data_IF_267505568416
#
_entry.id   IF_267505568416
#
_cell.length_a   1.000
_cell.length_b   1.000
_cell.length_c   1.000
_cell.angle_alpha   90.00
_cell.angle_beta   90.00
_cell.angle_gamma   90.00
#
_symmetry.space_group_name_H-M   'P 1'
#
loop_
_entity.id
_entity.type
_entity.pdbx_description
1 polymer ?
#
# COMPACT_ATOMS: atom_id res chain seq x y z
N UNK A 1 5.26 3.74 6.57
CA UNK A 1 6.51 4.19 6.02
C UNK A 1 6.93 4.07 4.85
N UNK A 2 8.01 4.59 4.44
CA UNK A 2 8.41 4.87 2.51
C UNK A 2 10.17 4.27 2.99
N UNK A 3 10.23 3.41 2.18
CA UNK A 3 11.65 2.62 2.56
C UNK A 3 11.65 1.87 0.78
N UNK A 4 12.91 1.13 0.77
CA UNK A 4 13.58 0.03 -0.88
C UNK A 4 13.18 -1.27 0.24
N UNK A 5 12.88 -2.10 -0.74
CA UNK A 5 13.03 -3.58 -0.21
C UNK A 5 14.29 -4.25 -0.01
N UNK A 6 14.65 -4.17 1.09
CA UNK A 6 16.32 -4.11 1.64
C UNK A 6 16.61 -5.45 1.09
N UNK A 7 15.95 -6.98 1.41
CA UNK A 7 16.44 -8.31 0.67
C UNK A 7 15.99 -8.14 -1.21
N UNK A 8 15.18 -7.12 -1.34
CA UNK A 8 14.70 -7.40 -2.62
C UNK A 8 14.90 -6.06 -3.49
N UNK A 9 13.96 -5.66 -4.51
CA UNK A 9 14.05 -4.09 -5.59
C UNK A 9 13.00 -3.33 -5.40
N UNK A 10 13.06 -2.16 -5.47
CA UNK A 10 11.92 -1.04 -5.73
C UNK A 10 11.31 -0.48 -4.32
N UNK A 11 10.77 0.41 -4.44
CA UNK A 11 10.58 1.29 -2.99
C UNK A 11 9.19 0.40 -2.88
N UNK A 12 8.58 0.58 -1.54
CA UNK A 12 8.10 -0.55 -0.39
C UNK A 12 7.31 1.21 0.54
N UNK A 13 5.93 0.39 0.52
CA UNK A 13 5.39 1.26 1.76
C UNK A 13 5.67 0.12 3.11
N UNK A 14 5.73 0.43 4.06
CA UNK A 14 5.82 -0.82 5.03
C UNK A 14 5.30 -0.19 6.31
N UNK A 15 4.84 -0.87 7.20
CA UNK A 15 4.14 -0.75 8.56
C UNK A 15 5.25 -1.34 9.46
N UNK A 16 5.38 -0.84 10.96
CA UNK A 16 6.10 -1.50 11.91
C UNK A 16 5.38 -2.53 12.22
N UNK A 17 5.97 -3.34 12.77
CA UNK A 17 5.81 -4.28 13.16
C UNK A 17 6.07 -5.03 15.16
N UNK A 18 7.84 -4.15 15.34
CA UNK A 18 8.40 -3.49 16.69
C UNK A 18 9.58 -2.70 16.29
N UNK A 19 9.58 -1.77 17.30
CA UNK A 19 10.16 -0.94 17.26
C UNK A 19 11.50 -0.94 18.43
N UNK A 20 11.96 -1.49 18.89
CA UNK A 20 12.80 -1.71 20.36
C UNK A 20 14.10 -0.27 20.24
N UNK A 21 14.11 -0.37 18.71
CA UNK A 21 15.26 0.44 18.32
C UNK A 21 14.73 1.41 16.68
N UNK A 22 14.52 2.23 17.47
CA UNK A 22 13.30 3.31 16.13
C UNK A 22 14.44 3.68 14.75
N UNK A 23 15.96 3.52 14.88
CA UNK A 23 16.38 4.14 14.41
C UNK A 23 16.49 2.33 13.30
N UNK A 24 16.37 1.30 13.77
CA UNK A 24 16.17 -0.03 12.66
C UNK A 24 15.33 -0.99 13.36
N UNK A 25 13.96 -0.59 12.76
CA UNK A 25 12.90 -1.07 13.18
C UNK A 25 12.43 -2.11 12.02
N UNK A 26 11.87 -3.26 13.02
CA UNK A 26 11.16 -3.95 12.06
C UNK A 26 9.73 -3.87 11.92
N UNK A 27 9.77 -3.94 9.99
CA UNK A 27 8.66 -3.52 9.41
C UNK A 27 7.78 -5.04 8.46
N UNK A 28 6.83 -4.72 8.25
CA UNK A 28 6.21 -5.46 6.97
C UNK A 28 5.87 -4.95 6.00
N UNK A 29 6.20 -4.94 4.32
CA UNK A 29 6.02 -4.87 3.70
C UNK A 29 4.99 -4.52 3.17
N UNK A 30 4.07 -3.87 2.49
CA UNK A 30 2.79 -4.00 2.19
C UNK A 30 2.75 -3.73 0.83
N UNK A 31 3.44 -3.25 -0.09
CA UNK A 31 3.28 -3.19 -1.35
C UNK A 31 3.17 -5.22 -2.19
N UNK A 32 3.78 -5.91 -1.28
CA UNK A 32 4.10 -7.04 -1.84
C UNK A 32 2.39 -7.89 -1.22
N UNK A 33 2.09 -8.73 -2.46
CA UNK A 33 0.62 -9.53 -2.18
C UNK A 33 0.63 -10.60 -1.12
N UNK A 34 0.07 -10.41 0.15
CA UNK A 34 -0.29 -11.20 1.39
C UNK A 34 0.16 -12.45 1.39
N UNK A 35 -0.53 -13.25 0.34
CA UNK A 35 -0.51 -14.61 0.01
C UNK A 35 0.52 -14.75 -0.91
N UNK A 36 1.66 -14.06 -1.33
CA UNK A 36 2.22 -14.35 -2.47
C UNK A 36 3.24 -15.78 -2.05
N UNK A 37 3.30 -16.55 -2.90
CA UNK A 37 3.81 -17.76 -3.12
C UNK A 37 5.33 -18.00 -2.65
N UNK A 38 6.27 -17.11 -3.08
CA UNK A 38 7.40 -16.66 -2.97
C UNK A 38 8.04 -16.88 -1.89
N UNK A 39 9.22 -18.00 -1.73
CA UNK A 39 9.92 -17.66 -0.20
C UNK A 39 10.59 -16.64 0.24
N UNK A 40 10.58 -16.56 1.40
CA UNK A 40 11.70 -15.32 1.76
C UNK A 40 13.40 -15.58 1.76
N UNK A 41 13.86 -15.42 2.23
CA UNK A 41 15.71 -15.93 2.86
C UNK A 41 15.64 -16.75 3.59
N UNK A 42 14.94 -16.90 4.27
CA UNK A 42 14.71 -18.05 5.75
C UNK A 42 14.25 -18.99 4.46
N UNK A 43 13.35 -19.26 3.56
CA UNK A 43 12.99 -20.35 3.20
C UNK A 43 11.57 -21.36 3.77
N UNK A 44 11.02 -20.12 4.51
CA UNK A 44 9.84 -20.95 5.14
C UNK A 44 8.81 -19.92 5.11
N UNK A 45 9.24 -18.36 5.38
CA UNK A 45 8.21 -17.51 5.18
C UNK A 45 8.30 -17.04 3.81
N UNK A 46 6.51 -16.35 3.44
CA UNK A 46 6.59 -16.08 2.43
C UNK A 46 6.90 -14.39 2.18
N UNK A 47 7.35 -14.04 1.12
CA UNK A 47 7.85 -12.39 0.98
C UNK A 47 6.41 -11.82 1.60
N UNK A 48 5.27 -11.70 1.34
CA UNK A 48 4.03 -11.37 2.07
C UNK A 48 3.82 -11.40 2.78
N UNK A 49 4.55 -12.29 4.12
CA UNK A 49 4.38 -12.35 5.25
C UNK A 49 5.67 -12.40 6.20
N UNK A 50 6.96 -12.21 5.53
CA UNK A 50 8.07 -11.94 6.24
C UNK A 50 8.02 -10.13 7.13
N UNK A 51 8.77 -10.92 8.19
CA UNK A 51 9.33 -9.07 8.54
C UNK A 51 10.97 -8.70 8.56
N UNK A 52 10.96 -7.98 8.44
CA UNK A 52 12.28 -7.25 8.05
C UNK A 52 12.90 -5.95 8.66
N UNK A 53 14.49 -5.99 9.38
CA UNK A 53 15.07 -5.17 10.17
C UNK A 53 15.06 -4.47 9.21
N UNK A 54 15.11 -2.84 8.90
CA UNK A 54 15.60 -1.59 8.20
C UNK A 54 16.67 -1.46 8.93
N UNK A 55 17.43 -1.05 8.07
CA UNK A 55 18.74 -0.53 8.41
C UNK A 55 18.26 1.19 8.61
N UNK A 56 19.20 1.80 9.26
CA UNK A 56 19.60 2.96 9.84
C UNK A 56 19.44 4.26 8.70
N UNK A 57 18.57 5.38 8.74
CA UNK A 57 18.82 6.17 7.28
C UNK A 57 17.75 5.67 6.18
N UNK A 58 17.86 4.44 5.92
CA UNK A 58 16.99 3.70 5.16
C UNK A 58 15.13 3.96 4.65
N UNK A 59 15.04 4.85 4.94
CA UNK A 59 12.96 5.14 5.46
C UNK A 59 12.78 6.64 5.69
N UNK A 60 11.54 6.70 5.25
CA UNK A 60 11.33 8.16 5.69
C UNK A 60 9.85 7.82 6.78
N UNK A 61 8.93 8.21 7.20
CA UNK A 61 7.97 8.40 8.02
C UNK A 61 7.32 9.25 6.60
N UNK A 62 5.78 8.46 6.12
CA UNK A 62 4.99 8.33 5.40
C UNK A 62 3.62 9.12 5.60
N UNK A 63 3.90 10.68 5.57
CA UNK A 63 2.69 10.82 6.04
C UNK A 63 1.35 11.01 4.62
N UNK A 64 0.13 11.41 4.88
CA UNK A 64 -1.01 11.27 4.56
C UNK A 64 -0.47 12.64 3.22
N UNK A 65 -1.11 12.16 1.90
CA UNK A 65 -0.88 12.96 0.50
C UNK A 65 0.96 13.21 0.41
N UNK A 66 2.13 12.64 1.20
CA UNK A 66 3.29 12.97 0.86
C UNK A 66 3.62 12.21 -0.13
N UNK A 67 4.93 12.50 -1.15
CA UNK A 67 5.51 11.30 -2.07
C UNK A 67 5.30 10.04 -1.50
N UNK A 68 4.79 8.33 -2.35
CA UNK A 68 4.76 7.19 -1.74
C UNK A 68 3.38 7.05 -1.23
N UNK A 69 2.42 8.06 -0.98
CA UNK A 69 1.26 7.86 -0.84
C UNK A 69 0.23 7.24 -2.18
N UNK A 70 -0.21 6.43 -2.09
CA UNK A 70 -1.13 5.70 -2.94
C UNK A 70 -2.61 6.72 -3.33
N UNK A 71 -3.19 7.50 -4.33
CA UNK A 71 -4.43 7.81 -4.82
C UNK A 71 -5.22 6.73 -5.83
N UNK A 72 -6.31 6.57 -5.72
CA UNK A 72 -7.17 6.66 -6.51
C UNK A 72 -7.64 7.64 -7.24
N UNK A 73 -7.01 7.81 -8.74
CA UNK A 73 -7.41 8.93 -9.55
C UNK A 73 -8.03 8.23 -10.52
N UNK A 74 -9.14 9.09 -10.93
CA UNK A 74 -9.87 9.11 -12.42
C UNK A 74 -9.02 9.15 -14.01
N UNK A 75 -8.86 8.01 -14.31
CA UNK A 75 -8.89 7.95 -15.83
C UNK A 75 -9.89 7.67 -16.90
N UNK A 76 -10.15 8.86 -17.14
CA UNK A 76 -11.61 8.60 -17.80
C UNK A 76 -12.58 8.05 -17.14
N UNK A 77 -13.16 7.33 -17.21
CA UNK A 77 -14.20 6.82 -16.48
C UNK A 77 -14.15 5.35 -15.57
N UNK A 78 -12.79 5.29 -15.31
CA UNK A 78 -12.03 4.11 -14.93
C UNK A 78 -11.21 4.37 -13.61
N UNK A 79 -11.39 3.75 -12.08
CA UNK A 79 -10.27 4.34 -11.33
C UNK A 79 -9.22 3.70 -11.46
N UNK A 80 -8.28 4.26 -11.23
CA UNK A 80 -7.09 3.51 -11.80
C UNK A 80 -5.90 4.13 -10.06
N UNK A 81 -5.24 3.16 -9.66
CA UNK A 81 -4.58 2.92 -8.69
C UNK A 81 -3.18 3.90 -8.82
N UNK A 82 -2.66 4.80 -8.63
CA UNK A 82 -1.31 5.30 -8.70
C UNK A 82 -0.56 5.65 -7.14
N UNK A 83 0.50 5.71 -7.54
CA UNK A 83 1.65 6.36 -6.66
C UNK A 83 2.28 7.82 -6.81
N UNK A 84 1.85 8.64 -5.66
CA UNK A 84 2.35 10.20 -5.84
C UNK A 84 3.97 9.86 -5.83
N UNK A 85 5.00 10.26 -7.08
CA UNK A 85 5.94 11.13 -6.87
C UNK A 85 6.18 12.57 -6.54
N UNK A 86 5.89 13.48 -6.99
CA UNK A 86 5.37 14.64 -6.62
C UNK A 86 4.22 15.43 -7.15
N UNK A 87 4.21 16.55 -6.11
CA UNK A 87 3.10 17.54 -6.76
C UNK A 87 3.71 19.01 -7.29
N UNK A 88 3.16 19.01 -8.34
CA UNK A 88 3.29 20.61 -8.87
C UNK A 88 2.54 21.90 -8.50
N UNK A 89 3.10 23.04 -7.65
CA UNK A 89 2.12 24.18 -7.46
C UNK A 89 1.29 24.20 -8.22
N UNK A 90 0.79 24.08 -9.55
CA UNK A 90 -0.03 24.15 -10.18
C UNK A 90 -1.85 23.11 -10.15
N UNK A 91 -0.88 22.14 -8.72
CA UNK A 91 -2.42 20.96 -8.39
C UNK A 91 -2.12 19.66 -9.25
N UNK A 92 -0.72 19.48 -10.38
CA UNK A 92 -0.58 18.55 -11.04
C UNK A 92 0.05 17.44 -9.99
N UNK A 93 -0.25 16.51 -9.84
CA UNK A 93 0.16 15.25 -9.18
C UNK A 93 0.72 14.43 -10.31
N UNK A 94 2.20 14.21 -10.50
CA UNK A 94 2.99 13.38 -11.16
C UNK A 94 2.99 12.25 -9.94
N UNK A 95 2.68 11.42 -10.70
CA UNK A 95 2.37 9.73 -10.29
C UNK A 95 3.31 8.85 -10.98
N UNK A 96 3.48 7.30 -10.63
CA UNK A 96 3.92 6.20 -10.93
C UNK A 96 2.62 5.39 -10.88
N UNK A 97 1.89 4.95 -12.36
CA UNK A 97 0.60 4.14 -12.28
C UNK A 97 1.07 2.43 -12.20
N UNK A 98 -0.28 1.77 -12.74
CA UNK A 98 0.13 0.20 -13.64
C UNK A 98 1.20 0.01 -14.17
N UNK A 99 2.17 -1.15 -13.88
CA UNK A 99 3.70 -1.72 -14.61
C UNK A 99 4.46 -0.61 -14.52
N UNK A 100 5.01 0.04 -13.43
CA UNK A 100 5.36 1.43 -13.41
C UNK A 100 5.26 2.21 -14.42
N UNK A 101 4.26 2.57 -15.01
CA UNK A 101 4.23 3.80 -16.56
C UNK A 101 3.88 5.31 -15.45
N UNK A 102 4.91 6.34 -15.77
CA UNK A 102 4.59 7.09 -15.37
C UNK A 102 3.50 7.84 -15.83
N UNK A 103 2.29 8.98 -15.03
CA UNK A 103 1.53 9.56 -15.91
C UNK A 103 1.35 10.74 -14.77
N UNK A 104 0.63 11.66 -15.66
CA UNK A 104 -0.10 12.98 -14.39
C UNK A 104 -1.79 13.25 -14.92
N UNK A 105 -2.01 13.27 -13.59
CA UNK A 105 -3.26 13.70 -13.02
C UNK A 105 -3.35 15.45 -12.60
N UNK A 106 -4.91 16.05 -12.80
CA UNK A 106 -4.85 16.84 -11.85
C UNK A 106 -5.31 16.00 -10.31
N UNK A 107 -4.86 16.92 -9.74
CA UNK A 107 -5.41 16.23 -7.59
C UNK A 107 -7.07 16.45 -8.08
N UNK A 108 -7.45 17.27 -8.56
CA UNK A 108 -9.25 17.38 -8.11
C UNK A 108 -10.18 16.00 -8.80
N UNK A 109 -8.85 15.16 -9.83
CA UNK A 109 -9.52 13.87 -10.29
C UNK A 109 -8.80 12.44 -8.98
N UNK A 110 -8.22 13.10 -8.07
CA UNK A 110 -7.73 12.15 -7.41
C UNK A 110 -8.08 12.19 -5.82
N UNK A 111 -8.04 11.20 -5.55
CA UNK A 111 -8.23 11.24 -3.50
C UNK A 111 -7.58 9.78 -3.23
N UNK A 112 -6.29 10.70 -2.08
CA UNK A 112 -6.11 9.51 -1.30
C UNK A 112 -6.24 8.47 -0.73
N UNK A 113 -6.16 7.32 -0.57
CA UNK A 113 -6.20 6.53 0.45
C UNK A 113 -5.84 6.71 1.22
N UNK A 114 -5.99 6.51 2.82
CA UNK A 114 -5.90 6.37 3.81
C UNK A 114 -4.75 5.39 4.11
N UNK A 115 -3.59 5.73 4.56
CA UNK A 115 -2.77 4.96 5.58
C UNK A 115 -3.20 4.19 6.62
N UNK A 116 -4.13 4.52 7.22
CA UNK A 116 -5.08 3.87 8.41
C UNK A 116 -6.27 3.92 7.89
N UNK A 117 -6.74 2.90 7.36
CA UNK A 117 -8.05 2.76 6.91
C UNK A 117 -8.93 2.78 8.29
N UNK A 118 -10.16 3.61 8.87
CA UNK A 118 -10.68 3.18 9.64
C UNK A 118 -12.46 2.93 9.55
N UNK A 119 -12.09 1.09 9.39
CA UNK A 119 -13.02 0.34 8.76
C UNK A 119 -13.27 -0.93 9.52
N UNK A 120 -14.04 -1.45 9.80
CA UNK A 120 -14.56 -2.74 10.76
C UNK A 120 -15.61 -4.04 9.95
N UNK A 121 -15.37 -5.09 10.52
CA UNK A 121 -15.81 -6.19 9.59
C UNK A 121 -17.51 -5.85 9.54
N UNK A 122 -17.99 -6.12 8.13
CA UNK A 122 -19.06 -5.40 7.59
C UNK A 122 -19.18 -4.60 6.34
N UNK A 123 -18.42 -3.41 6.88
CA UNK A 123 -18.14 -2.35 6.19
C UNK A 123 -18.20 -2.75 4.68
N UNK A 124 -18.93 -1.76 3.43
CA UNK A 124 -18.87 -1.96 2.24
C UNK A 124 -17.16 -1.10 1.84
N UNK A 125 -16.49 -1.34 1.19
CA UNK A 125 -15.42 -0.69 0.85
C UNK A 125 -15.13 -1.01 -0.65
N UNK A 126 -14.35 0.03 -1.57
CA UNK A 126 -13.38 -0.11 -2.71
C UNK A 126 -11.93 -0.94 -2.71
N UNK A 127 -11.53 -1.27 -3.04
CA UNK A 127 -10.13 -1.96 -2.97
C UNK A 127 -9.80 -2.11 -3.99
N UNK A 128 -7.94 -1.99 -4.08
CA UNK A 128 -7.75 -2.29 -5.47
C UNK A 128 -7.52 -2.89 -5.52
N UNK A 129 -7.72 -3.67 -6.92
CA UNK A 129 -7.52 -5.24 -7.43
C UNK A 129 -7.22 -4.79 -8.93
N UNK A 130 -5.88 -5.67 -9.71
CA UNK A 130 -5.63 -5.66 -10.92
C UNK A 130 -5.35 -4.26 -11.62
N UNK A 131 -5.31 -3.34 -10.87
CA UNK A 131 -4.94 -2.23 -11.45
C UNK A 131 -5.99 -1.13 -11.09
N UNK A 132 -7.16 -1.55 -10.92
CA UNK A 132 -8.41 -0.85 -10.77
C UNK A 132 -9.21 -0.73 -9.45
N UNK A 133 -10.12 -0.08 -9.24
CA UNK A 133 -10.70 -0.43 -7.59
C UNK A 133 -12.21 -1.10 -7.89
N UNK A 134 -12.37 -2.13 -6.88
CA UNK A 134 -13.52 -2.80 -7.12
C UNK A 134 -13.89 -3.07 -5.87
N UNK A 135 -15.61 -3.31 -5.41
CA UNK A 135 -16.20 -3.16 -4.11
C UNK A 135 -15.85 -4.82 -3.96
N UNK A 136 -15.91 -4.39 -2.20
CA UNK A 136 -15.51 -6.06 -1.54
C UNK A 136 -16.10 -5.19 -0.36
N UNK A 137 -16.51 -6.24 0.53
CA UNK A 137 -16.73 -6.67 1.86
C UNK A 137 -15.78 -7.06 3.14
N UNK A 138 -15.81 -6.37 4.21
CA UNK A 138 -14.69 -6.16 5.07
C UNK A 138 -15.26 -7.77 5.78
N UNK A 139 -14.13 -8.37 6.05
CA UNK A 139 -14.20 -9.65 6.79
C UNK A 139 -13.53 -9.69 8.17
N UNK A 140 -12.59 -9.06 8.05
CA UNK A 140 -11.66 -8.24 9.56
C UNK A 140 -10.41 -7.37 9.19
N UNK A 141 -10.19 -6.85 10.17
CA UNK A 141 -8.82 -6.01 10.03
C UNK A 141 -7.91 -6.69 11.21
N UNK A 142 -6.48 -6.65 10.73
CA UNK A 142 -5.32 -6.54 11.37
C UNK A 142 -4.31 -5.51 11.48
N UNK A 143 -4.68 -4.53 12.60
CA UNK A 143 -4.12 -3.60 12.52
C UNK A 143 -2.27 -3.71 12.37
N UNK A 144 -2.24 -4.87 13.13
CA UNK A 144 -0.38 -5.21 13.51
C UNK A 144 0.57 -5.49 12.31
N UNK A 145 -0.32 -5.94 11.13
CA UNK A 145 0.41 -6.43 9.68
C UNK A 145 0.20 -5.06 9.19
N UNK A 146 -0.56 -4.21 9.83
CA UNK A 146 -1.32 -2.97 8.44
C UNK A 146 -1.99 -3.95 6.93
N UNK A 147 -3.10 -4.69 7.42
CA UNK A 147 -3.84 -5.49 6.55
C UNK A 147 -5.59 -5.43 6.71
N UNK A 148 -6.13 -5.23 5.76
CA UNK A 148 -7.78 -5.45 5.98
C UNK A 148 -8.14 -6.76 5.17
N UNK A 149 -8.73 -7.58 5.35
CA UNK A 149 -9.03 -8.50 4.51
C UNK A 149 -10.45 -8.46 4.37
N UNK A 150 -10.65 -8.69 2.89
CA UNK A 150 -12.28 -8.57 1.89
C UNK A 150 -12.35 -10.07 1.55
N UNK A 151 -13.79 -9.96 0.97
CA UNK A 151 -13.92 -11.11 0.51
C UNK A 151 -13.93 -10.61 -1.21
N UNK A 152 -13.13 -11.03 -2.29
CA UNK A 152 -13.13 -11.03 -3.46
C UNK A 152 -13.29 -12.09 -3.85
N UNK A 153 -14.10 -12.14 -4.94
CA UNK A 153 -14.50 -13.53 -5.88
C UNK A 153 -14.62 -14.56 -4.94
N UNK A 154 -15.68 -14.70 -4.26
CA UNK A 154 -15.16 -15.79 -2.89
C UNK A 154 -14.36 -16.26 -2.18
N UNK A 155 -13.35 -15.46 -2.14
CA UNK A 155 -11.88 -15.80 -1.40
C UNK A 155 -11.38 -14.78 -0.71
N UNK A 156 -10.83 -14.65 0.73
CA UNK A 156 -10.36 -13.89 1.60
C UNK A 156 -9.25 -13.27 0.49
N UNK A 157 -8.78 -12.22 0.64
CA UNK A 157 -7.94 -11.32 0.25
C UNK A 157 -7.07 -10.20 1.06
N UNK A 158 -6.19 -10.20 1.63
CA UNK A 158 -5.11 -9.24 2.38
C UNK A 158 -4.95 -8.08 1.66
N UNK A 159 -5.71 -7.23 1.92
CA UNK A 159 -5.59 -5.95 0.99
C UNK A 159 -4.33 -4.82 1.87
N UNK A 160 -3.74 -4.21 1.54
CA UNK A 160 -2.41 -3.07 2.53
C UNK A 160 -3.31 -2.03 3.19
N UNK A 161 -2.88 -1.60 3.90
CA UNK A 161 -3.33 -0.10 4.64
C UNK A 161 -3.31 0.75 3.18
N UNK A 162 -3.53 1.81 2.77
CA UNK A 162 -3.55 2.69 1.50
C UNK A 162 -3.74 2.00 0.28
N UNK A 163 -4.45 0.59 0.17
CA UNK A 163 -4.63 0.66 -1.12
C UNK A 163 -6.46 -0.34 -0.92
N UNK A 164 -7.04 0.83 -0.09
CA UNK A 164 -8.58 0.90 -0.21
C UNK A 164 -8.82 2.32 0.17
N UNK A 165 -10.33 2.38 -0.41
CA UNK A 165 -11.25 3.17 0.18
C UNK A 165 -12.38 2.90 0.85
N UNK A 166 -12.56 3.97 1.91
CA UNK A 166 -13.97 3.63 2.75
C UNK A 166 -14.87 3.86 2.14
#
# INVERSE_FOLDING_TARGET
MLTWWQSGSGMQRAIVVKADDPAKPVVRYLDLSYDNPAKSRDKTTTIGQMNEQLASDSFTLLKEGAPGSVYRCMDGAKAARVRLISEAPNGQLFVIGHAGFPKVFAKTACKPTPLKPKVKAGDEVEVEFAGGFTKAKVERVDAKIGRVFVKLFGREAGVAFGDLMP
#
